data_IF_014620520770
#
_entry.id   IF_014620520770
#
_cell.length_a   1.000
_cell.length_b   1.000
_cell.length_c   1.000
_cell.angle_alpha   90.00
_cell.angle_beta   90.00
_cell.angle_gamma   90.00
#
_symmetry.space_group_name_H-M   'P 1'
#
loop_
_entity.id
_entity.type
_entity.pdbx_description
1 polymer ?
#
# COMPACT_ATOMS: atom_id res chain seq x y z
N UNK A 1 -14.12 -10.51 -1.76
CA UNK A 1 -12.70 -11.12 -1.41
C UNK A 1 -12.83 -12.13 -1.15
N UNK A 2 -11.88 -13.00 -1.36
CA UNK A 2 -11.60 -14.33 -1.43
C UNK A 2 -11.12 -14.77 0.15
N UNK A 3 -11.40 -15.63 0.91
CA UNK A 3 -10.30 -16.07 1.63
C UNK A 3 -10.85 -15.28 3.48
N UNK A 4 -11.61 -16.59 3.62
CA UNK A 4 -12.36 -16.52 5.41
C UNK A 4 -11.55 -18.35 6.04
N UNK A 5 -11.27 -17.79 7.40
CA UNK A 5 -10.82 -18.94 7.99
C UNK A 5 -10.47 -20.54 7.83
N UNK A 6 -11.64 -20.90 6.70
CA UNK A 6 -11.99 -22.32 6.22
C UNK A 6 -11.13 -22.13 4.49
N UNK A 7 -10.87 -21.45 4.16
CA UNK A 7 -11.23 -21.35 2.45
C UNK A 7 -9.79 -20.45 2.02
N UNK A 8 -9.03 -19.74 3.00
CA UNK A 8 -7.40 -19.42 2.99
C UNK A 8 -6.71 -20.50 2.60
N UNK A 9 -5.97 -20.21 1.57
CA UNK A 9 -5.00 -21.00 1.27
C UNK A 9 -3.65 -20.65 1.54
N UNK A 10 -2.27 -21.14 1.52
CA UNK A 10 -1.10 -20.78 1.63
C UNK A 10 -1.11 -20.28 0.25
N UNK A 11 -1.22 -20.56 -0.85
CA UNK A 11 -1.24 -19.81 -2.08
C UNK A 11 -1.20 -18.48 -2.37
N UNK A 12 -2.71 -18.34 -1.99
CA UNK A 12 -3.62 -17.40 -1.61
C UNK A 12 -2.50 -16.45 -0.84
N UNK A 13 -2.36 -16.87 0.20
CA UNK A 13 -1.52 -15.59 0.77
C UNK A 13 -0.17 -15.49 0.28
N UNK A 14 0.76 -16.58 -0.18
CA UNK A 14 2.08 -16.21 -1.00
C UNK A 14 1.78 -14.99 -2.20
N UNK A 15 0.55 -14.88 -3.15
CA UNK A 15 -0.05 -14.67 -4.58
C UNK A 15 -0.05 -13.35 -3.98
N UNK A 16 -0.95 -13.12 -2.38
CA UNK A 16 -1.25 -11.80 -2.27
C UNK A 16 -0.20 -10.84 -1.49
N UNK A 17 1.23 -11.35 -0.82
CA UNK A 17 2.35 -11.24 -0.55
C UNK A 17 3.05 -10.96 -1.45
N UNK A 18 3.55 -11.40 -2.68
CA UNK A 18 4.07 -11.19 -3.59
C UNK A 18 3.67 -10.00 -4.29
N UNK A 19 2.22 -9.53 -4.59
CA UNK A 19 1.72 -9.00 -5.18
C UNK A 19 1.90 -7.46 -4.84
N UNK A 20 1.49 -7.65 -3.23
CA UNK A 20 0.48 -6.18 -2.63
C UNK A 20 2.16 -5.96 -1.75
N UNK A 21 2.89 -6.57 -1.22
CA UNK A 21 4.28 -6.25 -0.57
C UNK A 21 5.40 -6.04 -1.23
N UNK A 22 5.60 -7.37 -1.84
CA UNK A 22 6.96 -7.59 -2.53
C UNK A 22 7.42 -6.63 -3.46
N UNK A 23 6.54 -6.72 -4.43
CA UNK A 23 6.03 -5.98 -5.55
C UNK A 23 6.57 -4.61 -5.64
N UNK A 24 5.66 -3.74 -4.73
CA UNK A 24 5.53 -2.42 -4.40
C UNK A 24 7.00 -2.39 -3.72
N UNK A 25 7.62 -2.79 -2.76
CA UNK A 25 9.48 -2.80 -2.54
C UNK A 25 10.34 -2.93 -3.24
N UNK A 26 10.05 -3.46 -4.18
CA UNK A 26 10.75 -4.04 -5.19
C UNK A 26 10.92 -2.72 -6.53
N UNK A 27 9.79 -2.64 -6.56
CA UNK A 27 9.59 -1.50 -8.12
C UNK A 27 9.89 -0.06 -7.29
N UNK A 28 9.88 0.09 -5.87
CA UNK A 28 10.68 1.33 -5.01
C UNK A 28 12.48 1.57 -4.91
N UNK A 29 12.83 0.26 -4.89
CA UNK A 29 14.06 -0.34 -4.72
C UNK A 29 14.82 0.39 -6.09
N UNK A 30 13.98 -0.73 -6.84
CA UNK A 30 14.74 -0.24 -8.67
C UNK A 30 14.71 1.02 -9.11
N UNK A 31 13.62 1.95 -8.31
CA UNK A 31 13.37 3.17 -8.99
C UNK A 31 14.39 4.34 -8.27
N UNK A 32 14.87 4.12 -6.84
CA UNK A 32 15.56 4.37 -6.00
C UNK A 32 16.90 5.34 -6.80
N UNK A 33 17.91 5.43 -7.59
CA UNK A 33 18.12 6.07 -8.05
C UNK A 33 17.51 7.29 -8.72
N UNK A 34 16.39 7.03 -9.35
CA UNK A 34 15.42 7.96 -9.94
C UNK A 34 14.52 9.11 -8.48
N UNK A 35 14.42 8.51 -7.85
CA UNK A 35 14.35 9.26 -6.84
C UNK A 35 14.63 10.02 -5.88
N UNK A 36 16.00 9.66 -5.73
CA UNK A 36 17.20 10.61 -5.58
C UNK A 36 17.69 11.86 -6.27
N UNK A 37 17.60 11.48 -7.57
CA UNK A 37 17.63 12.90 -8.24
C UNK A 37 16.46 13.65 -8.64
N UNK A 38 15.39 12.90 -8.26
CA UNK A 38 14.27 14.15 -7.94
C UNK A 38 14.13 15.01 -7.00
N UNK A 39 14.66 13.73 -5.43
CA UNK A 39 14.54 14.70 -4.57
C UNK A 39 15.80 15.83 -4.47
N UNK A 40 16.74 15.55 -5.24
CA UNK A 40 18.16 16.53 -5.59
C UNK A 40 17.79 17.57 -6.43
N UNK A 41 16.67 17.59 -7.60
CA UNK A 41 16.39 18.21 -8.48
C UNK A 41 15.24 19.27 -7.84
N UNK A 42 14.32 18.70 -6.96
CA UNK A 42 13.22 19.64 -6.28
C UNK A 42 13.68 19.39 -4.66
N UNK A 43 15.04 20.23 -4.74
CA UNK A 43 15.74 20.12 -3.57
C UNK A 43 14.68 20.84 -1.77
N UNK A 44 13.70 22.11 -2.34
CA UNK A 44 12.83 22.30 -1.11
C UNK A 44 11.68 21.32 -0.94
N UNK A 45 11.22 20.40 -2.12
CA UNK A 45 10.19 19.54 -1.37
C UNK A 45 10.27 18.01 -1.37
N UNK A 46 11.68 17.53 -2.32
CA UNK A 46 12.20 16.24 -2.18
C UNK A 46 11.76 15.41 -2.86
N UNK A 47 11.19 14.19 -2.97
CA UNK A 47 10.23 13.61 -3.40
C UNK A 47 9.68 12.57 -2.50
N UNK A 48 8.92 11.80 -2.85
CA UNK A 48 7.53 11.28 -2.06
C UNK A 48 7.59 9.99 -2.86
N UNK A 49 7.13 8.70 -1.98
CA UNK A 49 6.38 7.40 -2.38
C UNK A 49 5.04 6.85 -1.98
N UNK A 50 4.02 7.49 -2.76
CA UNK A 50 3.06 6.81 -2.09
C UNK A 50 2.67 5.67 -2.14
N UNK A 51 2.04 4.49 -1.23
CA UNK A 51 1.74 3.09 -1.58
C UNK A 51 0.41 3.38 -1.21
N UNK A 52 -0.07 2.40 -1.98
CA UNK A 52 -1.71 1.99 -1.81
C UNK A 52 -1.94 0.96 -0.86
N UNK A 53 -2.26 0.88 0.34
CA UNK A 53 -2.65 0.07 1.51
C UNK A 53 -4.03 0.22 1.48
N UNK A 54 -4.47 -0.44 2.49
CA UNK A 54 -6.45 -0.49 2.83
C UNK A 54 -6.13 -0.37 4.34
N UNK A 55 -7.02 0.23 5.23
CA UNK A 55 -7.50 -0.13 6.73
C UNK A 55 -7.50 -1.65 7.06
N UNK A 56 -7.75 -2.39 5.92
CA UNK A 56 -7.76 -4.34 6.26
C UNK A 56 -6.62 -4.46 6.51
N UNK A 57 -5.29 -3.48 6.68
CA UNK A 57 -3.74 -4.14 6.69
C UNK A 57 -3.83 -2.92 8.55
N UNK A 58 -4.58 -3.17 8.87
CA UNK A 58 -4.62 -2.02 10.11
C UNK A 58 -5.06 -3.31 11.01
N UNK A 59 -3.59 -3.61 12.21
CA UNK A 59 -3.58 -4.58 13.58
C UNK A 59 -4.67 -4.13 14.35
N UNK A 60 -4.23 -2.89 14.69
CA UNK A 60 -5.30 -2.17 15.73
C UNK A 60 -7.02 -1.94 15.27
N UNK A 61 -7.03 -1.78 14.34
CA UNK A 61 -8.39 -1.64 13.14
C UNK A 61 -8.95 -2.99 12.88
N UNK A 62 -8.65 -4.21 13.42
CA UNK A 62 -9.17 -5.43 12.78
C UNK A 62 -10.18 -5.58 14.01
N UNK A 63 -11.01 -5.66 13.76
CA UNK A 63 -11.98 -6.29 14.32
C UNK A 63 -13.15 -6.93 14.27
N UNK A 64 -12.66 -6.87 13.09
CA UNK A 64 -13.78 -8.20 11.91
C UNK A 64 -13.43 -9.27 11.70
N UNK A 65 -12.25 -9.50 11.49
CA UNK A 65 -11.23 -10.70 10.98
C UNK A 65 -11.71 -10.67 9.47
N UNK A 66 -11.15 -12.39 8.73
CA UNK A 66 -11.39 -12.44 7.80
C UNK A 66 -10.43 -11.95 6.66
N UNK A 67 -10.47 -12.42 5.61
CA UNK A 67 -9.90 -11.90 4.68
C UNK A 67 -8.15 -11.99 4.60
N UNK A 68 -7.80 -12.82 4.97
CA UNK A 68 -6.14 -13.07 5.87
C UNK A 68 -5.16 -12.61 4.99
N UNK A 69 -5.40 -13.42 3.57
CA UNK A 69 -4.74 -13.27 2.41
C UNK A 69 -4.56 -11.64 2.16
N UNK A 70 -5.30 -10.90 1.99
CA UNK A 70 -5.44 -9.60 1.56
C UNK A 70 -5.21 -8.50 3.05
N UNK A 71 -5.67 -8.70 4.30
CA UNK A 71 -5.06 -7.94 5.06
C UNK A 71 -3.48 -8.10 5.52
N UNK A 72 -3.01 -9.51 5.95
CA UNK A 72 -1.97 -9.70 5.84
C UNK A 72 -1.02 -9.15 5.21
N UNK A 73 -1.22 -9.29 4.02
CA UNK A 73 -0.02 -8.23 2.72
C UNK A 73 -0.11 -7.18 2.63
N UNK A 74 -1.26 -6.30 3.12
CA UNK A 74 -1.49 -5.08 3.27
C UNK A 74 -0.91 -4.71 4.44
N UNK A 75 -0.79 -4.90 5.77
CA UNK A 75 -0.07 -5.38 7.17
C UNK A 75 1.06 -5.28 6.52
N UNK A 76 1.67 -6.24 6.48
CA UNK A 76 3.19 -6.33 5.75
C UNK A 76 3.49 -4.98 4.85
N UNK A 77 3.09 -4.86 4.28
CA UNK A 77 3.23 -3.20 3.48
C UNK A 77 3.75 -2.50 4.14
N UNK A 78 2.52 -2.03 5.18
CA UNK A 78 2.50 -1.20 5.74
C UNK A 78 3.87 -1.23 6.70
N UNK A 79 4.15 -2.20 7.45
CA UNK A 79 5.59 -2.61 7.89
C UNK A 79 6.71 -1.92 6.71
N UNK A 80 6.78 -2.40 5.48
CA UNK A 80 7.71 -2.07 4.73
C UNK A 80 8.13 -0.53 4.70
N UNK A 81 6.77 -0.31 4.04
CA UNK A 81 6.96 1.17 4.19
C UNK A 81 7.47 2.15 5.28
N UNK A 82 6.78 1.63 6.32
CA UNK A 82 7.67 1.92 7.96
C UNK A 82 9.17 2.03 7.55
N UNK A 83 9.64 0.79 7.76
CA UNK A 83 11.39 0.74 7.19
C UNK A 83 11.94 1.38 6.06
N UNK A 84 11.44 1.12 4.99
CA UNK A 84 11.44 2.35 4.27
C UNK A 84 11.45 4.03 4.03
N UNK A 85 10.56 4.63 4.86
CA UNK A 85 10.38 5.49 5.18
C UNK A 85 12.01 6.36 6.09
N UNK A 86 12.30 5.36 7.00
CA UNK A 86 13.21 5.35 7.77
C UNK A 86 14.51 5.60 6.94
N UNK A 87 14.82 4.62 6.20
CA UNK A 87 16.08 4.34 5.33
C UNK A 87 16.26 5.49 4.19
N UNK A 88 15.50 5.43 3.45
CA UNK A 88 15.44 7.07 2.60
C UNK A 88 14.94 7.97 2.79
N UNK A 89 15.07 8.61 4.34
CA UNK A 89 14.95 9.89 4.88
C UNK A 89 15.93 10.30 4.27
N UNK A 90 17.54 10.14 4.73
CA UNK A 90 18.29 10.45 5.03
C UNK A 90 19.11 11.12 3.16
N UNK A 91 18.29 10.64 1.97
CA UNK A 91 18.41 11.15 0.94
C UNK A 91 17.19 11.97 0.38
N UNK A 92 16.28 12.96 1.32
CA UNK A 92 15.12 13.70 1.07
C UNK A 92 14.01 12.84 0.33
N UNK A 93 13.85 11.80 0.99
CA UNK A 93 12.36 11.22 0.05
C UNK A 93 11.62 10.58 1.23
N UNK A 94 10.48 11.02 0.91
CA UNK A 94 9.29 10.09 1.69
C UNK A 94 8.91 9.27 1.20
N UNK A 95 8.36 8.40 2.22
CA UNK A 95 7.26 7.46 1.82
C UNK A 95 5.81 7.18 2.70
N UNK A 96 4.80 7.20 2.10
CA UNK A 96 3.53 6.91 2.79
C UNK A 96 3.00 5.63 2.47
N UNK A 97 1.64 5.66 2.95
CA UNK A 97 1.18 4.67 2.92
C UNK A 97 -0.54 5.29 2.86
N UNK A 98 -1.33 5.10 2.01
CA UNK A 98 -2.69 5.96 2.05
C UNK A 98 -3.79 4.69 2.07
N UNK A 99 -4.50 5.52 2.51
CA UNK A 99 -6.30 4.05 2.17
C UNK A 99 -7.44 4.97 1.54
N UNK A 100 -7.28 4.62 0.38
CA UNK A 100 -7.74 5.13 -1.21
C UNK A 100 -9.92 5.26 -0.22
N UNK A 101 -10.12 4.72 0.57
CA UNK A 101 -11.78 4.45 0.78
C UNK A 101 -11.89 2.97 0.28
N UNK A 102 -13.30 2.93 0.79
CA UNK A 102 -13.78 1.79 -0.40
C UNK A 102 -14.55 2.06 -1.46
N UNK A 103 -13.63 1.47 -2.21
CA UNK A 103 -14.03 2.81 -3.81
C UNK A 103 -14.73 1.26 -4.76
N UNK A 104 -15.85 1.62 -5.48
CA UNK A 104 -16.54 1.40 -6.50
C UNK A 104 -15.41 1.04 -7.11
N UNK A 105 -15.23 -0.36 -7.53
CA UNK A 105 -14.15 -0.88 -8.78
C UNK A 105 -14.07 -1.98 -8.65
N UNK A 106 -13.62 -3.03 -9.69
CA UNK A 106 -13.38 -4.19 -9.99
C UNK A 106 -13.32 -4.76 -8.56
N UNK A 107 -11.82 -4.30 -8.24
CA UNK A 107 -11.18 -5.27 -6.87
C UNK A 107 -13.00 -5.38 -5.62
N UNK A 108 -13.99 -4.54 -5.56
CA UNK A 108 -14.90 -4.65 -4.74
C UNK A 108 -16.04 -4.81 -5.12
N UNK A 109 -16.03 -5.59 -6.63
CA UNK A 109 -17.12 -6.30 -7.61
C UNK A 109 -18.44 -4.81 -7.38
N UNK A 110 -17.92 -3.46 -7.76
CA UNK A 110 -18.34 -2.73 -7.93
C UNK A 110 -19.37 -1.88 -6.76
N UNK A 111 -18.54 -2.76 -5.91
CA UNK A 111 -19.06 -2.11 -4.64
C UNK A 111 -18.18 -1.04 -3.80
N UNK A 112 -18.91 0.13 -2.74
CA UNK A 112 -17.87 1.09 -2.65
C UNK A 112 -19.16 2.09 -1.61
N UNK A 113 -18.39 2.99 -0.83
CA UNK A 113 -18.94 3.87 -0.20
C UNK A 113 -18.43 5.40 -1.08
N UNK A 114 -17.54 5.28 -2.41
CA UNK A 114 -17.07 6.54 -2.80
C UNK A 114 -16.74 5.81 -4.16
N UNK A 115 -16.80 7.10 -5.08
CA UNK A 115 -16.24 6.53 -6.54
C UNK A 115 -14.74 6.95 -6.08
N UNK A 116 -14.17 6.15 -7.87
CA UNK A 116 -13.26 6.30 -8.31
C UNK A 116 -12.45 7.87 -8.15
N UNK A 117 -12.94 8.72 -8.88
CA UNK A 117 -13.11 10.01 -9.39
C UNK A 117 -12.82 10.78 -7.65
N UNK A 118 -13.66 10.93 -6.43
CA UNK A 118 -13.52 11.14 -4.96
C UNK A 118 -12.30 10.75 -4.27
N UNK A 119 -12.86 9.50 -4.54
CA UNK A 119 -11.57 9.03 -3.56
C UNK A 119 -9.84 9.33 -4.01
N UNK A 120 -9.89 9.20 -5.41
CA UNK A 120 -8.01 10.01 -6.07
C UNK A 120 -8.26 11.33 -5.60
N UNK A 121 -9.34 11.82 -5.79
CA UNK A 121 -9.34 13.63 -5.73
C UNK A 121 -8.90 14.16 -3.99
N UNK A 122 -9.71 13.12 -3.08
CA UNK A 122 -9.33 12.86 -1.58
C UNK A 122 -7.85 12.74 -1.56
N UNK A 123 -7.11 11.83 -2.29
CA UNK A 123 -5.79 11.16 -2.24
C UNK A 123 -4.40 12.22 -2.78
N UNK A 124 -4.80 13.39 -3.74
CA UNK A 124 -3.85 13.94 -3.66
C UNK A 124 -3.09 14.94 -2.32
N UNK A 125 -1.78 14.60 -2.40
CA UNK A 125 -0.44 14.76 -1.95
C UNK A 125 0.26 15.65 -2.08
#
# INVERSE_FOLDING_TARGET
>A
MEGGLQTTTKEMLMRQFEVNTVGPFLATRALLPNLKLAAETNATKGALVVTVSSQMGSIAGNTNGGNYSYGASKAAMNMVNASLAIDIKKDSIAAIVVHPGYVKTDLTGGLGDVTTVESVRGLQV
#
